data_IF_881871269391
#
_entry.id   IF_881871269391
#
_cell.length_a   1.000
_cell.length_b   1.000
_cell.length_c   1.000
_cell.angle_alpha   90.00
_cell.angle_beta   90.00
_cell.angle_gamma   90.00
#
_symmetry.space_group_name_H-M   'P 1'
#
loop_
_entity.id
_entity.type
_entity.pdbx_description
1 polymer ?
#
# COMPACT_ATOMS: atom_id res chain seq x y z
N UNK A 1 31.52 -14.40 4.96
CA UNK A 1 30.74 -15.54 4.39
C UNK A 1 29.11 -14.67 2.97
N UNK A 2 30.28 -14.18 2.22
CA UNK A 2 29.20 -13.94 1.15
C UNK A 2 28.20 -14.49 0.89
N UNK A 3 27.55 -14.35 0.59
CA UNK A 3 25.60 -14.91 -0.12
C UNK A 3 25.85 -14.72 -1.23
N UNK A 4 26.07 -15.87 -2.26
CA UNK A 4 26.05 -15.84 -3.11
C UNK A 4 24.54 -15.30 -4.24
N UNK A 5 24.89 -13.94 -4.66
CA UNK A 5 23.47 -13.42 -4.86
C UNK A 5 23.32 -14.17 -6.27
N UNK A 6 21.79 -14.17 -5.70
CA UNK A 6 20.94 -15.21 -6.79
C UNK A 6 20.79 -14.09 -8.00
N UNK A 7 21.17 -14.18 -8.93
CA UNK A 7 21.08 -13.73 -10.66
C UNK A 7 19.89 -13.95 -10.69
N UNK A 8 18.79 -12.97 -10.89
CA UNK A 8 17.26 -13.20 -11.43
C UNK A 8 17.34 -12.44 -12.68
N UNK A 9 16.68 -12.90 -13.86
CA UNK A 9 16.41 -12.61 -15.36
C UNK A 9 15.90 -11.11 -14.78
N UNK A 10 16.33 -10.33 -16.56
CA UNK A 10 15.44 -9.10 -16.39
C UNK A 10 13.84 -8.99 -16.85
N UNK A 11 13.50 -10.08 -17.22
CA UNK A 11 12.18 -10.43 -17.73
C UNK A 11 11.49 -11.08 -16.30
N UNK A 12 11.88 -11.71 -15.37
CA UNK A 12 11.35 -12.40 -14.57
C UNK A 12 11.69 -11.27 -13.19
N UNK A 13 12.04 -10.00 -13.25
CA UNK A 13 12.00 -9.11 -11.54
C UNK A 13 11.16 -8.19 -12.60
N UNK A 14 10.67 -8.33 -13.50
CA UNK A 14 9.67 -7.10 -14.11
C UNK A 14 8.56 -7.83 -14.08
N UNK A 15 8.25 -9.22 -14.29
CA UNK A 15 7.24 -10.32 -14.26
C UNK A 15 6.61 -10.20 -12.69
N UNK A 16 7.55 -10.14 -11.75
CA UNK A 16 7.20 -10.49 -10.19
C UNK A 16 6.80 -9.08 -9.83
N UNK A 17 7.78 -8.29 -10.30
CA UNK A 17 6.84 -6.76 -9.76
C UNK A 17 5.36 -6.46 -10.57
N UNK A 18 4.88 -6.59 -11.43
CA UNK A 18 3.96 -6.41 -12.19
C UNK A 18 3.06 -7.74 -11.69
N UNK A 19 3.03 -8.62 -11.23
CA UNK A 19 1.88 -9.03 -10.49
C UNK A 19 1.45 -9.06 -9.18
N UNK A 20 2.33 -8.07 -8.07
CA UNK A 20 2.46 -7.56 -7.32
C UNK A 20 1.30 -6.31 -7.24
N UNK A 21 1.66 -5.44 -8.39
CA UNK A 21 0.94 -4.18 -9.06
C UNK A 21 -0.32 -4.43 -9.25
N UNK A 22 -0.88 -5.30 -10.31
CA UNK A 22 -2.00 -5.95 -10.77
C UNK A 22 -3.06 -6.59 -10.22
N UNK A 23 -2.32 -7.59 -9.49
CA UNK A 23 -2.91 -8.33 -8.43
C UNK A 23 -3.36 -7.72 -6.67
N UNK A 24 -2.36 -6.80 -6.65
CA UNK A 24 -2.54 -6.55 -5.15
C UNK A 24 -1.94 -7.40 -3.93
N UNK A 25 -1.39 -8.33 -4.46
CA UNK A 25 -1.21 -9.10 -3.48
C UNK A 25 0.21 -8.39 -2.24
N UNK A 26 0.51 -8.87 -1.21
CA UNK A 26 1.57 -8.42 -0.28
C UNK A 26 2.37 -9.19 -1.01
N UNK A 27 3.43 -8.42 -0.86
CA UNK A 27 5.06 -8.69 -1.40
C UNK A 27 5.75 -10.30 -0.98
N UNK A 28 5.47 -10.37 0.26
CA UNK A 28 5.70 -11.70 1.37
C UNK A 28 5.17 -13.29 0.32
N UNK A 29 3.85 -12.82 0.52
CA UNK A 29 3.04 -13.82 -0.72
C UNK A 29 3.77 -14.20 -2.06
N UNK A 30 3.70 -13.56 -2.84
CA UNK A 30 4.12 -13.47 -4.20
C UNK A 30 6.07 -14.00 -3.87
N UNK A 31 6.23 -13.38 -3.25
CA UNK A 31 7.74 -13.78 -3.01
C UNK A 31 7.61 -15.37 -2.83
N UNK A 32 6.80 -15.91 -2.03
CA UNK A 32 6.97 -17.37 -1.64
C UNK A 32 6.25 -18.13 -2.72
N UNK A 33 5.34 -17.91 -3.81
CA UNK A 33 4.55 -18.28 -4.82
C UNK A 33 5.46 -18.34 -5.92
N UNK A 34 6.56 -17.55 -5.89
CA UNK A 34 7.22 -17.55 -6.88
C UNK A 34 9.06 -17.95 -6.65
N UNK A 35 9.43 -18.57 -5.63
CA UNK A 35 10.44 -19.48 -4.75
C UNK A 35 11.67 -17.80 -4.31
N UNK A 36 11.03 -16.42 -4.83
CA UNK A 36 12.17 -15.53 -4.61
C UNK A 36 12.57 -15.14 -3.42
N UNK A 37 13.29 -14.89 -2.31
CA UNK A 37 13.55 -14.16 -1.53
C UNK A 37 12.91 -12.58 -1.39
N UNK A 38 12.11 -12.54 -0.17
CA UNK A 38 11.16 -11.45 -0.20
C UNK A 38 11.40 -9.95 -0.26
N UNK A 39 13.21 -9.85 0.66
CA UNK A 39 13.63 -9.11 0.64
C UNK A 39 14.44 -8.23 -0.93
N UNK A 40 14.36 -9.36 -1.44
CA UNK A 40 14.62 -9.08 -3.19
C UNK A 40 13.46 -8.36 -3.99
N UNK A 41 12.23 -9.20 -3.73
CA UNK A 41 11.18 -8.40 -4.19
C UNK A 41 10.87 -7.15 -3.67
N UNK A 42 11.31 -7.30 -2.67
CA UNK A 42 10.88 -5.30 -1.61
C UNK A 42 11.70 -4.54 -2.41
N UNK A 43 12.61 -4.64 -3.05
CA UNK A 43 13.73 -3.84 -3.36
C UNK A 43 13.51 -3.55 -4.70
N UNK A 44 12.78 -4.51 -5.64
CA UNK A 44 12.62 -4.25 -6.78
C UNK A 44 11.44 -3.46 -7.07
N UNK A 45 10.23 -3.65 -6.21
CA UNK A 45 8.42 -2.55 -6.25
C UNK A 45 9.31 -1.52 -6.59
N UNK A 46 9.52 -0.57 -5.61
CA UNK A 46 9.93 0.86 -5.36
C UNK A 46 11.12 1.23 -7.01
N UNK A 47 11.51 0.31 -6.93
CA UNK A 47 12.36 0.35 -7.98
C UNK A 47 11.76 0.72 -9.48
N UNK A 48 10.79 -0.12 -9.85
CA UNK A 48 9.83 -0.24 -10.96
C UNK A 48 8.78 1.01 -11.45
N UNK A 49 8.21 1.31 -9.63
CA UNK A 49 7.50 2.44 -9.46
C UNK A 49 8.64 3.63 -9.89
N UNK A 50 9.55 3.91 -9.53
CA UNK A 50 10.59 4.81 -9.67
C UNK A 50 10.90 5.07 -11.19
N UNK A 51 11.19 3.54 -12.03
CA UNK A 51 12.07 3.64 -12.97
C UNK A 51 11.30 3.34 -14.36
N UNK A 52 10.02 3.00 -14.07
CA UNK A 52 9.51 2.06 -14.87
C UNK A 52 9.75 0.62 -15.18
N UNK A 53 10.90 -0.02 -14.72
CA UNK A 53 11.79 -0.88 -14.72
C UNK A 53 12.12 -1.26 -13.48
N UNK A 54 11.86 -2.43 -13.12
CA UNK A 54 12.65 -3.20 -12.03
C UNK A 54 14.39 -3.73 -12.43
N UNK A 55 14.69 -3.46 -13.46
CA UNK A 55 15.96 -4.43 -14.32
C UNK A 55 16.86 -3.17 -14.57
N UNK A 56 16.56 -2.09 -13.99
CA UNK A 56 17.22 -0.73 -14.72
C UNK A 56 18.52 -0.56 -13.57
N UNK A 57 19.46 -0.96 -13.85
CA UNK A 57 20.62 -1.07 -12.69
C UNK A 57 21.44 0.03 -12.73
N UNK A 58 20.53 1.62 -12.32
CA UNK A 58 20.67 2.61 -12.23
C UNK A 58 20.72 2.93 -10.90
N UNK A 59 22.40 3.26 -10.22
CA UNK A 59 22.72 3.03 -8.86
C UNK A 59 21.15 3.92 -8.00
N UNK A 60 20.81 3.90 -7.08
CA UNK A 60 20.11 3.92 -6.14
C UNK A 60 20.57 5.27 -5.74
N UNK A 61 20.41 6.56 -6.33
CA UNK A 61 20.30 7.77 -5.72
C UNK A 61 19.46 7.90 -4.53
N UNK A 62 20.79 7.36 -3.28
CA UNK A 62 19.86 7.72 -1.58
C UNK A 62 18.88 8.63 -1.05
N UNK A 63 18.87 9.69 -1.79
CA UNK A 63 18.49 11.05 -1.43
C UNK A 63 16.62 10.84 -2.12
N UNK A 64 15.96 10.27 -2.83
CA UNK A 64 14.65 10.29 -2.88
C UNK A 64 13.88 9.53 -2.21
N UNK A 65 14.42 8.06 -1.37
CA UNK A 65 13.99 7.19 -0.33
C UNK A 65 13.77 7.83 1.21
N UNK A 66 13.53 8.95 1.48
CA UNK A 66 13.53 9.32 2.49
C UNK A 66 12.64 10.01 2.36
N UNK A 67 12.57 11.33 1.23
CA UNK A 67 11.58 12.12 0.51
C UNK A 67 10.12 10.98 0.15
N UNK A 68 10.45 10.37 -0.17
CA UNK A 68 9.08 9.50 -0.74
C UNK A 68 8.29 8.35 0.50
N UNK A 69 9.25 7.94 1.24
CA UNK A 69 8.39 7.64 2.80
C UNK A 69 8.00 8.44 3.95
N UNK A 70 9.23 10.24 3.82
CA UNK A 70 8.39 10.86 4.72
C UNK A 70 6.49 11.55 3.88
N UNK A 71 6.81 11.36 2.94
CA UNK A 71 5.57 11.94 1.86
C UNK A 71 4.43 10.46 2.28
N UNK A 72 4.42 9.32 2.10
CA UNK A 72 3.66 7.86 2.59
C UNK A 72 3.64 8.32 3.68
N UNK A 73 4.37 8.58 4.63
CA UNK A 73 3.98 8.92 6.04
C UNK A 73 2.73 9.83 6.36
N UNK A 74 3.05 11.11 5.17
CA UNK A 74 2.31 12.37 5.48
C UNK A 74 1.23 11.72 4.85
N UNK A 75 0.70 10.93 3.93
CA UNK A 75 -0.30 10.61 3.27
C UNK A 75 -1.51 9.59 4.20
N UNK A 76 -0.49 8.74 4.74
CA UNK A 76 -0.86 7.96 6.03
C UNK A 76 -1.56 8.37 6.99
N UNK A 77 -1.04 9.97 7.69
CA UNK A 77 -1.27 10.51 8.59
C UNK A 77 -2.75 11.26 7.84
N UNK A 78 -2.81 11.98 6.89
CA UNK A 78 -4.14 12.57 6.07
C UNK A 78 -5.15 11.73 5.96
N UNK A 79 -5.01 10.50 5.58
CA UNK A 79 -5.80 9.26 5.67
C UNK A 79 -6.73 8.66 6.81
N UNK A 80 -5.76 8.80 7.65
CA UNK A 80 -6.03 8.42 9.07
C UNK A 80 -6.89 9.32 9.60
N UNK A 81 -6.73 11.01 9.11
CA UNK A 81 -7.37 12.08 9.72
C UNK A 81 -9.03 12.07 9.50
N UNK A 82 -8.74 11.82 7.77
CA UNK A 82 -9.86 11.70 7.22
C UNK A 82 -10.96 10.62 7.62
N UNK A 83 -10.62 9.65 7.98
CA UNK A 83 -10.97 8.46 8.50
C UNK A 83 -11.66 8.54 9.56
N UNK A 84 -11.27 9.19 10.32
CA UNK A 84 -11.96 9.46 11.75
C UNK A 84 -12.92 10.79 11.69
N UNK A 85 -12.47 11.68 10.78
CA UNK A 85 -13.58 12.55 10.33
C UNK A 85 -15.00 11.91 10.03
N UNK A 86 -14.70 10.85 9.01
CA UNK A 86 -15.78 10.19 8.36
C UNK A 86 -16.48 9.55 9.18
N UNK A 87 -16.06 8.85 10.37
CA UNK A 87 -15.97 7.83 11.59
C UNK A 87 -17.13 8.78 12.48
N UNK A 88 -16.57 9.88 12.59
CA UNK A 88 -17.42 11.07 13.62
C UNK A 88 -18.86 11.71 12.96
N UNK A 89 -18.97 11.81 11.82
CA UNK A 89 -20.08 12.03 10.55
C UNK A 89 -21.03 11.22 10.65
N UNK A 90 -20.55 9.61 10.31
CA UNK A 90 -21.62 8.65 10.32
C UNK A 90 -22.05 8.51 11.89
N UNK A 91 -21.77 8.48 13.11
CA UNK A 91 -22.24 8.18 14.03
C UNK A 91 -23.08 9.62 14.46
N UNK A 92 -22.97 11.10 14.27
CA UNK A 92 -23.46 12.11 14.14
C UNK A 92 -24.90 12.06 13.58
N UNK A 93 -25.02 11.43 12.12
CA UNK A 93 -25.94 10.87 11.24
C UNK A 93 -27.14 9.86 11.65
N UNK A 94 -25.83 8.45 12.27
CA UNK A 94 -26.85 7.83 13.27
C UNK A 94 -27.60 7.93 14.62
N UNK A 95 -27.24 8.81 15.21
CA UNK A 95 -27.76 9.73 16.52
C UNK A 95 -29.11 10.57 15.82
N UNK A 96 -29.12 11.49 14.85
CA UNK A 96 -29.65 11.93 14.01
C UNK A 96 -31.20 10.94 13.86
N UNK A 97 -30.67 9.95 12.96
CA UNK A 97 -32.05 8.83 12.64
C UNK A 97 -32.38 8.51 13.60
N UNK A 98 -31.73 7.97 14.66
CA UNK A 98 -32.17 7.58 16.19
C UNK A 98 -32.78 8.55 17.32
N UNK A 99 -32.43 9.57 16.57
CA UNK A 99 -33.59 10.88 17.51
C UNK A 99 -34.78 10.93 16.33
N UNK A 100 -35.10 10.78 15.07
CA UNK A 100 -35.70 10.98 14.46
C UNK A 100 -36.87 9.78 14.25
N UNK A 101 -35.90 8.38 14.67
CA UNK A 101 -36.86 7.08 14.59
C UNK A 101 -37.94 6.97 16.28
N UNK A 102 -37.40 7.54 16.48
CA UNK A 102 -37.71 7.50 18.34
C UNK A 102 -38.84 8.44 17.99
N UNK A 103 -39.00 9.93 17.37
CA UNK A 103 -39.87 11.07 17.39
C UNK A 103 -40.85 10.38 16.66
N UNK A 104 -40.96 9.54 15.55
CA UNK A 104 -41.72 8.89 14.64
C UNK A 104 -42.66 7.56 15.30
N UNK A 105 -41.92 7.40 16.08
CA UNK A 105 -42.30 6.02 16.56
C UNK A 105 -43.87 6.68 17.99
N UNK A 106 -43.06 7.87 18.45
CA UNK A 106 -44.43 8.55 19.49
C UNK A 106 -45.16 9.30 18.60
N UNK A 107 -45.14 9.31 17.55
CA UNK A 107 -46.37 10.64 16.60
C UNK A 107 -47.30 9.48 15.74
N UNK A 108 -47.01 8.07 15.62
CA UNK A 108 -47.84 7.49 15.42
C UNK A 108 -48.99 6.46 16.27
N UNK A 109 -49.61 7.47 16.99
CA UNK A 109 -50.62 7.31 18.50
C UNK A 109 -51.62 8.22 18.27
#
# INVERSE_FOLDING_TARGET
MGSKKRVYDAEFREGAVRIVIETGKPIARVADELGVHAGTLHSWVPRWRRNGSASSDRPAQEAAGGRMRESERGELERLRREMSEKNKRIRELEMERDVLKRCMVLWVK
#
